data_IF_111450478637
#
_entry.id   IF_111450478637
#
_cell.length_a   1.000
_cell.length_b   1.000
_cell.length_c   1.000
_cell.angle_alpha   90.00
_cell.angle_beta   90.00
_cell.angle_gamma   90.00
#
_symmetry.space_group_name_H-M   'P 1'
#
loop_
_entity.id
_entity.type
_entity.pdbx_description
1 polymer ?
#
# COMPACT_ATOMS: atom_id res chain seq x y z
N UNK A 1 -24.38 -25.84 -64.73
CA UNK A 1 -23.96 -26.73 -63.30
C UNK A 1 -25.07 -27.00 -62.92
N UNK A 2 -25.89 -26.19 -62.11
CA UNK A 2 -26.59 -26.68 -61.00
C UNK A 2 -28.14 -26.65 -61.38
N UNK A 3 -28.39 -26.21 -62.98
CA UNK A 3 -29.98 -26.13 -63.40
C UNK A 3 -29.96 -27.74 -64.66
N UNK A 4 -28.49 -27.79 -64.74
CA UNK A 4 -28.75 -29.04 -65.61
C UNK A 4 -28.79 -30.12 -65.20
N UNK A 5 -28.16 -30.05 -63.44
CA UNK A 5 -28.18 -31.00 -62.83
C UNK A 5 -29.58 -31.34 -61.83
N UNK A 6 -30.58 -30.39 -62.05
CA UNK A 6 -32.17 -30.43 -61.61
C UNK A 6 -32.78 -30.67 -62.76
N UNK A 7 -32.65 -30.80 -64.15
CA UNK A 7 -33.29 -31.14 -65.03
C UNK A 7 -33.08 -32.81 -65.08
N UNK A 8 -31.56 -33.15 -65.00
CA UNK A 8 -31.52 -35.06 -65.01
C UNK A 8 -32.19 -35.68 -64.13
N UNK A 9 -32.19 -34.83 -62.50
CA UNK A 9 -32.96 -35.62 -61.68
C UNK A 9 -34.55 -35.42 -62.28
N UNK A 10 -35.11 -35.24 -62.99
CA UNK A 10 -36.57 -34.73 -63.07
C UNK A 10 -36.28 -35.80 -64.24
N UNK A 11 -35.86 -35.96 -64.92
CA UNK A 11 -36.08 -37.22 -66.02
C UNK A 11 -36.21 -38.54 -64.96
N UNK A 12 -34.99 -38.96 -64.38
CA UNK A 12 -34.76 -40.33 -63.37
C UNK A 12 -35.80 -40.73 -62.78
N UNK A 13 -36.47 -39.68 -62.23
CA UNK A 13 -37.65 -39.55 -61.38
C UNK A 13 -39.05 -40.08 -61.88
N UNK A 14 -39.16 -39.96 -63.35
CA UNK A 14 -40.71 -39.86 -64.00
C UNK A 14 -40.34 -41.95 -64.65
N UNK A 15 -39.05 -42.31 -64.38
CA UNK A 15 -38.85 -44.16 -64.94
C UNK A 15 -39.41 -44.74 -63.42
N UNK A 16 -39.23 -44.40 -62.66
CA UNK A 16 -40.05 -44.99 -60.87
C UNK A 16 -40.99 -45.19 -60.80
N UNK A 17 -41.02 -46.23 -59.91
CA UNK A 17 -42.49 -47.17 -59.76
C UNK A 17 -43.30 -46.11 -58.77
N UNK A 18 -44.65 -45.95 -58.60
CA UNK A 18 -45.29 -45.41 -57.47
C UNK A 18 -44.47 -45.60 -56.13
N UNK A 19 -44.07 -46.84 -55.71
CA UNK A 19 -43.46 -47.28 -54.35
C UNK A 19 -42.27 -46.50 -54.21
N UNK A 20 -41.33 -46.81 -54.97
CA UNK A 20 -39.98 -46.18 -55.14
C UNK A 20 -39.94 -44.34 -55.31
N UNK A 21 -41.31 -43.81 -55.97
CA UNK A 21 -41.38 -42.43 -55.79
C UNK A 21 -41.65 -42.17 -54.11
N UNK A 22 -42.76 -42.68 -53.63
CA UNK A 22 -42.96 -42.68 -52.59
C UNK A 22 -41.77 -42.71 -51.28
N UNK A 23 -40.68 -43.72 -51.44
CA UNK A 23 -39.77 -44.12 -50.76
C UNK A 23 -38.82 -42.62 -50.83
N UNK A 24 -38.48 -42.71 -52.57
CA UNK A 24 -37.77 -41.41 -52.56
C UNK A 24 -38.02 -39.93 -51.71
N UNK A 25 -39.41 -39.87 -51.50
CA UNK A 25 -40.11 -38.90 -51.03
C UNK A 25 -39.39 -38.78 -49.34
N UNK A 26 -40.23 -40.40 -48.76
CA UNK A 26 -39.31 -39.91 -47.61
C UNK A 26 -38.31 -39.69 -47.06
N UNK A 27 -37.31 -40.64 -47.66
CA UNK A 27 -35.80 -40.76 -47.52
C UNK A 27 -35.14 -38.74 -47.76
N UNK A 28 -35.61 -38.39 -48.78
CA UNK A 28 -35.62 -36.86 -48.87
C UNK A 28 -36.30 -35.78 -48.04
N UNK A 29 -36.88 -35.80 -47.25
CA UNK A 29 -37.77 -35.36 -46.10
C UNK A 29 -37.26 -35.63 -44.86
N UNK A 30 -36.91 -37.29 -44.65
CA UNK A 30 -35.30 -37.26 -43.85
C UNK A 30 -34.06 -36.52 -43.48
N UNK A 31 -33.89 -36.39 -45.04
CA UNK A 31 -32.28 -36.19 -45.42
C UNK A 31 -32.32 -34.58 -44.72
N UNK A 32 -33.51 -33.55 -45.59
CA UNK A 32 -33.71 -32.69 -44.66
C UNK A 32 -34.13 -32.46 -43.37
N UNK A 33 -34.66 -33.35 -42.63
CA UNK A 33 -34.83 -33.10 -40.95
C UNK A 33 -33.19 -33.67 -40.65
N UNK A 34 -32.69 -33.98 -41.21
CA UNK A 34 -31.26 -34.21 -40.59
C UNK A 34 -30.15 -33.36 -40.59
N UNK A 35 -30.28 -32.74 -41.72
CA UNK A 35 -29.14 -31.47 -42.33
C UNK A 35 -30.15 -30.61 -41.58
N UNK A 36 -31.51 -30.25 -41.15
CA UNK A 36 -31.72 -29.18 -40.28
C UNK A 36 -31.70 -29.25 -38.61
N UNK A 37 -31.68 -30.30 -38.28
CA UNK A 37 -30.48 -30.48 -36.99
C UNK A 37 -29.76 -30.24 -37.07
N UNK A 38 -28.71 -30.99 -37.22
CA UNK A 38 -27.39 -30.58 -37.72
C UNK A 38 -26.73 -29.42 -37.32
N UNK A 39 -27.70 -28.67 -38.81
CA UNK A 39 -27.61 -26.88 -38.64
C UNK A 39 -28.35 -26.51 -37.41
N UNK A 40 -28.85 -26.38 -36.68
CA UNK A 40 -29.23 -26.43 -34.94
C UNK A 40 -28.13 -26.61 -34.39
N UNK A 41 -27.93 -27.79 -34.49
CA UNK A 41 -26.74 -28.05 -33.62
C UNK A 41 -25.43 -26.98 -33.77
N UNK A 42 -24.92 -27.25 -34.75
CA UNK A 42 -23.85 -26.58 -34.74
C UNK A 42 -23.61 -24.66 -35.06
N UNK A 43 -24.81 -24.50 -35.15
CA UNK A 43 -25.44 -22.98 -34.43
C UNK A 43 -25.46 -22.88 -33.34
N UNK A 44 -26.16 -24.05 -32.40
CA UNK A 44 -26.03 -24.05 -31.06
C UNK A 44 -24.40 -24.03 -30.73
N UNK A 45 -23.69 -24.36 -31.00
CA UNK A 45 -22.21 -24.82 -30.54
C UNK A 45 -21.50 -23.30 -30.77
N UNK A 46 -21.48 -23.43 -32.27
CA UNK A 46 -20.63 -21.82 -32.31
C UNK A 46 -21.18 -20.79 -31.21
N UNK A 47 -22.26 -20.40 -31.19
CA UNK A 47 -22.99 -19.72 -30.03
C UNK A 47 -22.37 -19.54 -28.67
N UNK A 48 -22.46 -21.00 -28.30
CA UNK A 48 -21.48 -21.27 -26.93
C UNK A 48 -20.03 -20.85 -26.98
N UNK A 49 -19.70 -21.07 -27.79
CA UNK A 49 -17.99 -20.98 -28.07
C UNK A 49 -18.09 -19.09 -27.97
N UNK A 50 -18.48 -18.95 -28.93
CA UNK A 50 -18.81 -16.85 -29.14
C UNK A 50 -18.78 -16.51 -27.45
N UNK A 51 -19.74 -16.94 -26.72
CA UNK A 51 -20.01 -16.75 -25.29
C UNK A 51 -18.89 -16.75 -24.56
N UNK A 52 -18.07 -18.14 -24.59
CA UNK A 52 -17.21 -18.10 -23.30
C UNK A 52 -15.91 -17.18 -24.28
N UNK A 53 -15.26 -17.30 -25.09
CA UNK A 53 -14.49 -16.27 -25.81
C UNK A 53 -14.53 -14.74 -25.18
N UNK A 54 -15.95 -14.63 -25.68
CA UNK A 54 -16.24 -13.01 -24.80
C UNK A 54 -16.07 -13.02 -23.28
N UNK A 55 -16.41 -13.91 -22.71
CA UNK A 55 -16.35 -13.95 -21.07
C UNK A 55 -14.59 -13.97 -20.35
N UNK A 56 -13.86 -14.77 -21.74
CA UNK A 56 -12.30 -14.73 -21.48
C UNK A 56 -12.01 -13.58 -21.65
N UNK A 57 -12.33 -13.04 -22.35
CA UNK A 57 -11.37 -11.87 -23.02
C UNK A 57 -11.39 -11.09 -21.83
N UNK A 58 -12.81 -10.36 -21.17
CA UNK A 58 -13.32 -9.37 -20.32
C UNK A 58 -12.59 -10.06 -18.84
N UNK A 59 -12.31 -11.32 -18.46
CA UNK A 59 -11.59 -11.21 -17.54
C UNK A 59 -10.64 -11.27 -17.19
N UNK A 60 -9.91 -11.21 -18.72
CA UNK A 60 -8.01 -10.88 -18.83
C UNK A 60 -8.13 -9.10 -18.57
N UNK A 61 -8.76 -8.62 -19.25
CA UNK A 61 -9.16 -7.29 -19.33
C UNK A 61 -9.06 -6.70 -18.23
N UNK A 62 -9.97 -7.58 -16.91
CA UNK A 62 -10.46 -7.31 -15.83
C UNK A 62 -8.49 -7.26 -14.90
N UNK A 63 -8.47 -8.38 -14.99
CA UNK A 63 -7.27 -9.26 -14.26
C UNK A 63 -5.75 -8.17 -15.16
N UNK A 64 -5.84 -7.57 -15.95
CA UNK A 64 -5.16 -6.68 -16.57
C UNK A 64 -5.00 -5.27 -16.31
N UNK A 65 -6.14 -5.00 -15.43
CA UNK A 65 -6.74 -3.86 -14.76
C UNK A 65 -6.27 -3.51 -14.03
N UNK A 66 -6.91 -4.22 -12.92
CA UNK A 66 -6.44 -4.91 -11.59
C UNK A 66 -4.53 -4.46 -11.56
N UNK A 67 -4.21 -4.94 -12.46
CA UNK A 67 -2.69 -5.29 -12.10
C UNK A 67 -1.85 -3.54 -12.75
N UNK A 68 -2.72 -3.32 -13.29
CA UNK A 68 -2.36 -1.81 -13.49
C UNK A 68 -2.21 -0.73 -13.05
N UNK A 69 -3.75 -1.03 -12.02
CA UNK A 69 -3.87 -0.22 -11.16
C UNK A 69 -3.54 -0.24 -9.76
N UNK A 70 -2.75 -1.44 -9.84
CA UNK A 70 -1.88 -1.76 -8.73
C UNK A 70 -0.36 -1.98 -8.90
N UNK A 71 0.23 -1.62 -9.58
CA UNK A 71 1.52 -1.36 -10.64
C UNK A 71 1.60 -0.14 -10.54
N UNK A 72 0.80 0.99 -10.87
CA UNK A 72 0.65 2.71 -11.55
C UNK A 72 -0.18 3.34 -10.60
N UNK A 73 -0.55 2.37 -9.37
CA UNK A 73 -1.23 3.51 -8.20
C UNK A 73 0.47 4.09 -8.12
N UNK A 74 0.15 5.11 -8.07
CA UNK A 74 1.37 6.57 -7.87
C UNK A 74 1.67 6.00 -6.66
N UNK A 75 2.74 5.39 -6.34
CA UNK A 75 3.29 5.86 -4.77
C UNK A 75 3.20 7.14 -4.73
N UNK A 76 2.29 7.36 -3.76
CA UNK A 76 2.48 8.33 -2.61
C UNK A 76 3.48 8.99 -2.57
N UNK A 77 4.39 9.05 -3.47
CA UNK A 77 5.44 10.22 -3.54
C UNK A 77 5.12 11.60 -3.40
N UNK A 78 4.41 11.28 -2.30
CA UNK A 78 4.26 12.88 -2.02
C UNK A 78 5.95 13.33 -2.01
N UNK A 79 5.78 14.33 -3.23
CA UNK A 79 7.32 15.27 -2.28
C UNK A 79 7.45 15.50 -1.32
N UNK A 80 8.53 14.52 -0.84
CA UNK A 80 8.56 14.47 0.23
C UNK A 80 8.71 15.41 1.98
N UNK A 81 7.48 15.67 2.30
CA UNK A 81 7.68 16.74 3.51
C UNK A 81 8.65 16.88 4.42
N UNK A 82 9.52 15.90 4.41
CA UNK A 82 11.16 15.85 5.15
C UNK A 82 11.38 17.72 4.48
N UNK A 83 11.85 18.29 5.72
CA UNK A 83 12.52 19.42 5.55
C UNK A 83 14.34 18.58 5.40
N UNK A 84 14.63 18.31 4.20
CA UNK A 84 16.35 17.72 3.95
C UNK A 84 17.22 19.16 4.04
N UNK A 85 16.75 20.77 4.13
CA UNK A 85 17.84 21.60 4.00
C UNK A 85 18.71 21.36 5.81
N UNK A 86 19.65 21.75 4.94
CA UNK A 86 20.88 21.36 6.00
C UNK A 86 21.11 20.22 6.79
N UNK A 87 20.63 19.23 5.84
CA UNK A 87 21.10 17.40 6.13
C UNK A 87 22.11 16.88 4.95
N UNK A 88 23.51 16.98 5.03
CA UNK A 88 24.54 16.33 4.52
C UNK A 88 24.22 15.30 3.70
N UNK A 89 24.79 14.99 2.43
CA UNK A 89 24.59 13.99 1.61
C UNK A 89 25.39 12.59 2.20
N UNK A 90 26.39 12.91 3.58
CA UNK A 90 27.16 11.96 3.61
C UNK A 90 26.67 11.40 5.06
N UNK A 91 27.18 10.36 5.70
CA UNK A 91 27.19 9.81 6.87
C UNK A 91 27.33 10.41 8.02
N UNK A 92 26.15 10.94 8.93
CA UNK A 92 25.93 11.48 9.77
C UNK A 92 26.02 11.17 11.25
N UNK A 93 26.59 11.37 12.34
CA UNK A 93 26.32 11.32 13.80
C UNK A 93 25.81 12.23 14.46
N UNK A 94 24.57 12.92 14.85
CA UNK A 94 23.70 13.61 14.91
C UNK A 94 23.30 13.24 16.42
N UNK A 95 23.35 14.17 17.33
CA UNK A 95 22.60 14.33 18.71
C UNK A 95 21.41 15.14 18.77
N UNK A 96 20.37 14.56 19.78
CA UNK A 96 19.64 15.68 19.95
C UNK A 96 18.80 15.13 21.33
N UNK A 97 18.57 16.34 22.10
CA UNK A 97 18.41 16.31 23.43
C UNK A 97 16.44 16.16 23.62
N UNK A 98 16.15 15.05 23.92
CA UNK A 98 14.33 14.80 24.20
C UNK A 98 13.75 14.89 25.78
N UNK A 99 13.09 16.17 25.78
CA UNK A 99 12.67 16.25 27.37
C UNK A 99 10.94 15.55 27.22
N UNK A 100 10.49 15.24 28.12
CA UNK A 100 8.72 14.70 28.42
C UNK A 100 8.28 15.52 29.42
N UNK A 101 7.47 16.35 29.12
CA UNK A 101 6.64 16.45 30.54
C UNK A 101 4.93 16.27 30.58
N UNK A 102 4.66 15.56 31.36
CA UNK A 102 3.61 15.00 31.19
C UNK A 102 2.44 15.63 32.63
N UNK A 103 1.68 16.76 32.67
CA UNK A 103 0.79 17.41 33.93
C UNK A 103 1.48 17.60 34.67
N UNK A 104 3.09 18.35 34.25
CA UNK A 104 4.13 19.30 34.88
C UNK A 104 4.79 18.32 35.36
N UNK A 105 5.19 17.09 35.58
CA UNK A 105 6.27 16.21 36.03
C UNK A 105 6.48 15.60 34.88
N UNK A 106 8.47 15.97 35.22
CA UNK A 106 9.17 15.33 34.00
C UNK A 106 9.05 13.83 33.72
N UNK A 107 8.74 13.43 32.38
CA UNK A 107 8.82 11.92 32.44
C UNK A 107 10.62 11.13 31.81
N UNK A 108 10.86 10.07 32.52
CA UNK A 108 11.99 9.78 31.85
C UNK A 108 12.37 8.84 30.51
N UNK A 109 12.48 8.93 29.24
CA UNK A 109 12.93 8.14 28.18
C UNK A 109 13.48 6.69 29.27
N UNK A 110 13.02 5.32 28.51
CA UNK A 110 13.46 3.99 28.64
C UNK A 110 14.85 4.05 28.13
N UNK A 111 15.91 3.74 29.80
CA UNK A 111 17.25 3.85 29.66
C UNK A 111 17.60 2.75 29.58
N UNK A 112 18.97 2.03 28.84
CA UNK A 112 19.58 0.88 28.24
C UNK A 112 20.44 0.70 29.45
N UNK A 113 20.43 -0.59 29.32
CA UNK A 113 21.44 -1.40 30.22
C UNK A 113 22.94 -0.50 30.84
N UNK A 114 23.54 -0.63 31.79
CA UNK A 114 24.73 -0.22 31.86
C UNK A 114 25.95 -0.24 30.44
N UNK A 115 26.03 0.54 29.54
CA UNK A 115 27.46 0.23 28.32
C UNK A 115 26.33 -0.45 27.01
N UNK A 116 25.22 0.05 27.11
CA UNK A 116 24.04 -0.56 26.47
C UNK A 116 23.52 0.45 25.42
N UNK A 117 22.81 -0.11 24.18
CA UNK A 117 21.71 0.97 23.80
C UNK A 117 20.14 0.17 23.86
N UNK A 118 19.49 1.10 23.02
CA UNK A 118 18.09 1.15 22.93
C UNK A 118 18.47 1.75 21.47
N UNK A 119 17.21 0.75 20.76
CA UNK A 119 16.89 1.24 19.54
C UNK A 119 17.82 0.50 18.16
N UNK A 120 17.51 1.09 17.08
CA UNK A 120 18.42 0.11 15.56
C UNK A 120 20.08 1.34 15.23
N UNK A 121 20.52 0.42 14.69
CA UNK A 121 22.17 1.49 14.62
C UNK A 121 21.66 2.90 13.48
N UNK A 122 20.61 3.30 13.09
CA UNK A 122 20.45 4.50 12.68
C UNK A 122 19.76 5.46 13.89
N UNK A 123 19.00 4.52 14.79
CA UNK A 123 18.46 5.54 15.67
C UNK A 123 18.14 4.99 17.12
N UNK A 124 18.94 5.10 17.81
CA UNK A 124 19.28 4.59 19.15
C UNK A 124 19.33 5.96 20.11
N UNK A 125 19.54 5.05 21.66
CA UNK A 125 20.37 6.25 22.83
C UNK A 125 20.73 5.32 23.53
N UNK A 126 22.22 5.84 23.97
CA UNK A 126 23.14 5.38 24.92
C UNK A 126 22.81 4.99 26.39
N UNK A 127 23.45 4.65 27.21
CA UNK A 127 23.30 5.21 28.89
C UNK A 127 23.92 6.68 29.05
N UNK A 128 23.83 6.89 30.03
CA UNK A 128 24.17 8.48 30.47
C UNK A 128 25.62 8.18 30.72
N UNK A 129 26.30 7.23 31.10
CA UNK A 129 27.86 6.92 30.91
C UNK A 129 28.26 7.21 29.86
N UNK A 130 27.79 6.38 28.56
CA UNK A 130 28.33 6.85 27.26
C UNK A 130 28.01 7.82 26.48
N UNK A 131 26.76 8.63 26.81
CA UNK A 131 26.35 9.82 26.56
C UNK A 131 27.51 11.32 26.68
N UNK A 132 28.30 10.92 26.31
CA UNK A 132 29.54 12.29 26.78
C UNK A 132 29.26 13.67 26.40
N UNK A 133 27.98 13.58 25.16
CA UNK A 133 27.59 15.11 24.18
C UNK A 133 26.28 15.50 24.99
N UNK A 134 25.68 14.70 26.39
CA UNK A 134 24.59 15.29 26.81
C UNK A 134 25.10 16.38 27.02
N UNK A 135 24.37 18.17 26.60
CA UNK A 135 24.58 19.10 26.88
C UNK A 135 24.83 19.54 28.23
N UNK A 136 25.20 20.67 28.44
CA UNK A 136 25.78 20.96 30.21
C UNK A 136 24.61 21.24 31.03
N UNK A 137 23.52 21.71 30.35
CA UNK A 137 22.68 21.88 30.83
C UNK A 137 20.94 20.86 30.01
N UNK A 138 21.12 19.61 29.91
CA UNK A 138 20.11 18.77 29.38
C UNK A 138 20.19 18.17 30.79
N UNK A 139 19.02 18.27 31.40
CA UNK A 139 18.70 17.53 32.18
C UNK A 139 18.24 16.37 32.18
N UNK A 140 18.46 15.71 31.32
CA UNK A 140 19.15 13.92 30.71
C UNK A 140 17.65 13.25 30.91
N UNK A 141 16.54 13.29 30.19
CA UNK A 141 15.27 12.39 29.82
C UNK A 141 15.99 11.32 28.90
N UNK A 142 17.08 11.68 28.04
CA UNK A 142 17.48 10.96 27.26
C UNK A 142 18.23 11.52 25.76
N UNK A 143 19.21 11.01 25.77
CA UNK A 143 19.88 11.63 23.74
C UNK A 143 19.50 10.95 22.90
N UNK A 144 18.91 11.23 21.82
CA UNK A 144 18.32 10.39 20.24
C UNK A 144 19.73 11.01 19.18
N UNK A 145 20.15 9.71 19.20
CA UNK A 145 21.31 9.51 18.44
C UNK A 145 20.67 8.94 16.58
N UNK A 146 21.21 9.99 15.82
CA UNK A 146 21.07 9.91 14.34
C UNK A 146 22.26 9.46 13.84
N UNK A 147 22.22 7.77 13.16
CA UNK A 147 23.93 7.54 12.97
C UNK A 147 23.51 6.66 11.45
N UNK A 148 23.97 7.53 10.53
CA UNK A 148 23.95 7.40 8.83
C UNK A 148 23.88 8.11 8.11
N UNK A 149 23.34 7.88 6.73
CA UNK A 149 22.71 8.32 5.70
C UNK A 149 21.31 8.76 5.19
N UNK A 150 21.00 9.86 6.47
CA UNK A 150 19.73 10.77 6.12
C UNK A 150 19.18 10.47 5.03
N UNK A 151 19.23 11.09 3.95
CA UNK A 151 18.93 11.12 2.83
C UNK A 151 18.80 10.40 2.08
N UNK A 152 19.28 9.22 1.94
CA UNK A 152 18.96 7.49 1.24
C UNK A 152 17.75 7.31 2.17
N UNK A 153 17.14 6.99 3.25
CA UNK A 153 15.92 6.96 4.17
C UNK A 153 15.29 7.75 4.86
N UNK A 154 14.60 9.17 4.58
CA UNK A 154 14.52 10.25 5.77
C UNK A 154 13.48 9.62 6.54
N UNK A 155 12.51 8.68 5.88
CA UNK A 155 11.10 8.94 6.57
C UNK A 155 11.87 7.31 7.87
N UNK A 156 13.22 7.04 7.77
CA UNK A 156 13.43 5.97 8.76
C UNK A 156 14.32 6.93 9.52
N UNK A 157 14.41 8.49 9.80
CA UNK A 157 15.28 9.03 11.08
C UNK A 157 14.32 10.62 11.11
N UNK A 158 13.37 10.09 11.67
CA UNK A 158 12.01 11.00 11.98
C UNK A 158 12.09 10.89 13.66
N UNK A 159 12.07 11.79 14.56
CA UNK A 159 11.27 11.93 15.96
C UNK A 159 10.28 10.46 16.20
N UNK A 160 9.44 10.42 15.63
CA UNK A 160 8.44 9.24 15.84
C UNK A 160 9.37 8.23 15.47
N UNK A 161 10.06 7.90 14.52
CA UNK A 161 10.64 6.38 14.62
C UNK A 161 11.34 6.17 15.46
N UNK A 162 12.38 7.24 16.00
CA UNK A 162 13.05 7.19 17.20
C UNK A 162 12.26 6.30 18.53
N UNK A 163 11.18 7.45 18.92
CA UNK A 163 10.53 7.14 19.95
C UNK A 163 9.11 5.33 19.56
N UNK A 164 9.41 5.25 18.51
CA UNK A 164 8.58 3.82 18.37
C UNK A 164 9.91 2.99 18.62
N UNK A 165 11.26 2.98 18.64
CA UNK A 165 12.31 2.11 18.52
C UNK A 165 12.89 2.08 19.81
N UNK A 166 12.84 2.84 20.47
CA UNK A 166 12.92 2.77 22.24
C UNK A 166 11.78 2.65 22.89
N UNK A 167 10.79 1.70 22.63
CA UNK A 167 9.14 1.60 22.75
C UNK A 167 8.54 2.41 23.45
N UNK A 168 8.70 3.61 23.58
CA UNK A 168 7.82 4.93 23.38
C UNK A 168 6.72 5.06 22.69
N UNK A 169 5.10 5.13 23.19
CA UNK A 169 4.25 5.58 22.24
C UNK A 169 4.12 6.67 22.34
N UNK A 170 4.18 7.85 20.42
CA UNK A 170 4.42 8.96 20.13
C UNK A 170 3.50 9.24 19.06
N UNK A 171 2.65 10.02 18.64
CA UNK A 171 2.22 10.76 17.62
C UNK A 171 1.54 12.12 17.68
N UNK A 172 1.10 12.73 17.09
CA UNK A 172 0.56 14.32 17.10
C UNK A 172 -0.46 14.52 18.14
N UNK A 173 -0.79 13.54 18.61
CA UNK A 173 -2.05 13.34 19.94
C UNK A 173 -1.57 12.13 20.72
N UNK A 174 -0.55 11.67 20.73
CA UNK A 174 -0.35 10.84 22.23
C UNK A 174 0.95 10.89 22.63
N UNK A 175 1.25 10.57 23.42
CA UNK A 175 2.67 10.32 24.54
C UNK A 175 2.29 9.51 25.42
N UNK A 176 3.70 8.53 25.45
CA UNK A 176 3.06 6.95 26.49
C UNK A 176 1.72 6.63 26.61
N UNK A 177 0.97 7.10 27.96
CA UNK A 177 -0.16 6.52 28.30
C UNK A 177 -1.12 7.64 28.32
N UNK A 178 -1.06 8.85 27.53
CA UNK A 178 -1.54 9.78 27.05
C UNK A 178 -2.06 10.34 26.10
N UNK A 179 -3.56 10.66 25.35
CA UNK A 179 -4.14 11.04 24.26
C UNK A 179 -4.64 12.77 24.49
N UNK A 180 -4.75 12.91 23.70
CA UNK A 180 -5.29 14.51 23.37
C UNK A 180 -6.74 14.31 23.76
N UNK A 181 -7.40 15.14 24.98
CA UNK A 181 -8.78 14.93 25.35
C UNK A 181 -8.23 14.48 27.03
N UNK A 182 -7.55 13.20 27.16
CA UNK A 182 -7.43 13.10 28.99
C UNK A 182 -7.21 13.92 29.79
N UNK A 183 -7.54 13.97 30.57
CA UNK A 183 -7.33 14.78 32.05
C UNK A 183 -5.84 15.01 32.80
N UNK A 184 -5.57 15.89 32.51
CA UNK A 184 -4.40 16.67 33.27
C UNK A 184 -4.49 17.98 33.89
N UNK A 185 -4.52 17.57 35.64
CA UNK A 185 -4.70 18.63 36.50
C UNK A 185 -6.24 19.23 36.33
N UNK A 186 -7.27 17.93 36.15
CA UNK A 186 -8.51 18.35 35.89
C UNK A 186 -9.12 19.23 34.52
N UNK A 187 -7.97 19.20 33.65
CA UNK A 187 -8.56 19.91 32.26
C UNK A 187 -8.28 19.44 31.29
N UNK A 188 -8.53 19.10 29.95
CA UNK A 188 -8.43 18.51 29.08
C UNK A 188 -7.13 18.52 28.24
N UNK A 189 -5.93 17.70 28.52
CA UNK A 189 -4.12 17.81 27.92
C UNK A 189 -4.44 17.59 26.52
N UNK A 190 -3.43 18.59 25.51
CA UNK A 190 -2.98 18.16 24.23
C UNK A 190 -1.53 17.77 24.57
N UNK A 191 -1.03 16.84 23.35
CA UNK A 191 0.27 16.75 23.12
C UNK A 191 0.81 18.21 22.06
N UNK A 192 1.37 18.93 23.13
CA UNK A 192 2.60 20.21 21.84
C UNK A 192 3.89 19.67 22.41
N UNK A 193 4.65 19.97 21.06
CA UNK A 193 6.27 20.31 20.65
C UNK A 193 6.92 21.31 20.50
N UNK A 194 7.68 21.13 21.17
CA UNK A 194 8.58 22.42 20.88
C UNK A 194 10.53 21.79 20.00
N UNK A 195 10.77 22.98 19.26
CA UNK A 195 12.16 22.63 19.01
C UNK A 195 12.88 23.85 19.11
N UNK A 196 14.04 23.49 19.75
CA UNK A 196 14.48 24.50 20.13
C UNK A 196 13.97 26.02 20.86
N UNK A 197 12.71 25.37 22.21
CA UNK A 197 11.50 26.10 22.56
C UNK A 197 10.93 26.79 21.86
N UNK A 198 10.84 26.83 20.29
CA UNK A 198 9.68 27.50 19.59
C UNK A 198 8.77 26.31 19.41
N UNK A 199 7.31 26.24 19.56
CA UNK A 199 6.10 25.72 18.91
C UNK A 199 6.39 24.91 17.71
N UNK A 200 6.65 23.67 17.49
CA UNK A 200 6.62 22.69 15.94
C UNK A 200 5.29 22.68 16.10
N UNK A 201 4.74 23.87 14.71
CA UNK A 201 3.04 23.59 14.22
C UNK A 201 3.37 22.56 12.80
N UNK A 202 4.60 21.91 12.63
CA UNK A 202 4.14 21.54 11.20
C UNK A 202 3.83 19.51 11.49
N UNK A 203 3.42 18.83 10.54
CA UNK A 203 3.39 17.49 10.44
C UNK A 203 4.64 16.74 11.22
N UNK A 204 4.38 16.30 12.16
CA UNK A 204 5.56 15.83 12.86
C UNK A 204 6.04 14.18 12.88
N UNK A 205 5.45 13.49 11.56
CA UNK A 205 5.53 12.53 11.06
C UNK A 205 6.91 12.36 9.93
N UNK A 206 6.95 13.74 9.95
CA UNK A 206 8.11 14.47 8.41
C UNK A 206 9.15 15.03 9.29
N UNK A 207 9.18 15.15 10.62
CA UNK A 207 10.11 15.85 11.25
C UNK A 207 11.55 14.82 11.65
N UNK A 208 13.28 15.04 11.06
CA UNK A 208 13.68 15.03 11.33
C UNK A 208 15.06 15.64 12.22
N UNK A 209 14.91 15.39 13.31
CA UNK A 209 15.99 16.48 14.52
C UNK A 209 17.28 16.36 13.20
N UNK A 210 17.85 18.44 14.00
CA UNK A 210 19.43 18.63 13.67
C UNK A 210 19.82 18.12 14.89
N UNK A 211 21.58 18.03 14.37
CA UNK A 211 22.39 17.94 15.82
C UNK A 211 22.21 18.92 16.49
N UNK A 212 21.98 18.81 17.72
CA UNK A 212 22.17 19.91 19.20
C UNK A 212 20.42 20.67 18.71
N UNK A 213 19.43 19.86 18.46
CA UNK A 213 18.02 20.21 18.73
C UNK A 213 17.84 19.86 20.28
N UNK A 214 17.23 20.79 20.67
CA UNK A 214 16.33 20.60 21.92
C UNK A 214 14.60 20.19 21.76
N UNK A 215 14.17 19.31 21.74
CA UNK A 215 12.86 18.59 21.85
C UNK A 215 12.47 18.67 22.97
N UNK A 216 10.96 19.50 23.45
CA UNK A 216 10.45 19.58 24.44
C UNK A 216 9.07 18.89 24.24
N UNK A 217 8.61 17.93 24.17
CA UNK A 217 7.20 17.21 24.07
C UNK A 217 6.44 17.45 25.46
N UNK A 218 5.64 17.96 25.32
CA UNK A 218 4.50 18.00 26.70
C UNK A 218 3.07 17.87 26.65
N UNK A 219 2.53 17.28 27.72
CA UNK A 219 0.88 17.06 27.95
C UNK A 219 0.34 17.76 28.69
N UNK A 220 -0.21 19.44 28.41
CA UNK A 220 -0.64 20.16 29.04
C UNK A 220 -2.16 20.13 29.12
#
# INVERSE_FOLDING_TARGET
MEEEEKQDNKQEIQHLSKHERRELKRLRKEEERNKTEENRKKKKSTKDIITYSVITIIVIGFIYLIYFLVTRAPSNNTESDYDLSGIPSEVIHWHADINIGICGDRKQLPEPLPGGEIGNGLLHTHDKTTNKNSMPNSDGNGVMHLEGNVRSNPGESTLIKFMRNIGVRFSETEIMDKKNGDLCNDKNGNVTIYVNGKKYDKNINYFIPKDNDIIDIKFE
#
